data_IF_501556779855
#
_entry.id   IF_501556779855
#
_cell.length_a   1.000
_cell.length_b   1.000
_cell.length_c   1.000
_cell.angle_alpha   90.00
_cell.angle_beta   90.00
_cell.angle_gamma   90.00
#
_symmetry.space_group_name_H-M   'P 1'
#
loop_
_entity.id
_entity.type
_entity.pdbx_description
1 polymer ?
#
# COMPACT_ATOMS: atom_id res chain seq x y z
N UNK A 1 7.41 -11.94 -15.36
CA UNK A 1 7.50 -10.47 -15.33
C UNK A 1 6.12 -9.73 -16.10
N UNK A 2 5.11 -9.43 -15.52
CA UNK A 2 4.13 -9.36 -16.37
C UNK A 2 3.80 -7.67 -16.64
N UNK A 3 3.87 -7.58 -18.16
CA UNK A 3 4.71 -6.41 -18.68
C UNK A 3 3.23 -5.24 -19.40
N UNK A 4 2.41 -5.06 -18.58
CA UNK A 4 1.38 -3.59 -18.96
C UNK A 4 2.67 -3.07 -19.66
N UNK A 5 1.92 -2.23 -20.68
CA UNK A 5 2.83 -1.34 -21.37
C UNK A 5 3.20 0.02 -21.18
N UNK A 6 4.60 0.21 -20.75
CA UNK A 6 4.57 1.75 -20.22
C UNK A 6 4.39 2.38 -19.10
N UNK A 7 4.70 1.74 -17.93
CA UNK A 7 4.69 2.05 -16.61
C UNK A 7 5.84 0.82 -16.26
N UNK A 8 7.27 0.82 -15.95
CA UNK A 8 8.13 0.49 -15.00
C UNK A 8 7.63 0.84 -13.75
N UNK A 9 6.70 0.14 -13.24
CA UNK A 9 6.25 0.38 -11.40
C UNK A 9 7.67 -0.19 -10.70
N UNK A 10 8.24 0.78 -10.82
CA UNK A 10 9.20 0.48 -9.31
C UNK A 10 8.58 -0.05 -8.09
N UNK A 11 9.12 -0.31 -7.11
CA UNK A 11 8.86 -0.58 -5.61
C UNK A 11 8.84 0.58 -4.60
N UNK A 12 9.80 1.71 -5.49
CA UNK A 12 9.90 3.49 -5.11
C UNK A 12 8.62 3.43 -5.49
N UNK A 13 8.45 3.61 -6.46
CA UNK A 13 7.01 4.38 -7.33
C UNK A 13 5.65 3.49 -6.23
N UNK A 14 5.52 2.45 -5.91
CA UNK A 14 5.11 1.96 -4.84
C UNK A 14 4.39 2.20 -3.88
N UNK A 15 5.41 2.22 -2.74
CA UNK A 15 5.62 3.10 -1.70
C UNK A 15 5.31 4.18 -1.40
N UNK A 16 5.77 4.99 -2.50
CA UNK A 16 5.36 6.53 -2.81
C UNK A 16 3.64 6.66 -2.56
N UNK A 17 3.20 5.82 -3.61
CA UNK A 17 2.29 6.02 -3.84
C UNK A 17 0.90 5.62 -2.90
N UNK A 18 1.55 4.99 -2.36
CA UNK A 18 1.12 4.03 -1.24
C UNK A 18 0.91 5.06 0.46
N UNK A 19 2.09 5.68 -0.09
CA UNK A 19 2.50 6.53 1.68
C UNK A 19 1.32 7.71 1.20
N UNK A 20 1.00 8.17 0.09
CA UNK A 20 0.12 9.17 -0.59
C UNK A 20 -1.16 9.27 -0.08
N UNK A 21 -1.59 7.84 -0.59
CA UNK A 21 -3.18 7.53 -0.22
C UNK A 21 -3.27 7.33 1.24
N UNK A 22 -2.48 7.22 2.08
CA UNK A 22 -2.38 6.88 3.67
C UNK A 22 -2.16 8.19 4.36
N UNK A 23 -1.45 9.20 3.81
CA UNK A 23 -1.66 10.61 4.14
C UNK A 23 -2.60 11.29 3.91
N UNK A 24 -3.83 11.19 2.89
CA UNK A 24 -4.72 11.49 2.47
C UNK A 24 -6.08 10.64 3.66
N UNK A 25 -6.00 9.41 3.43
CA UNK A 25 -6.74 8.89 4.95
C UNK A 25 -7.08 9.47 6.01
N UNK A 26 -5.58 9.37 6.43
CA UNK A 26 -4.98 10.38 8.06
C UNK A 26 -5.55 11.31 7.93
N UNK A 27 -6.13 12.18 6.92
CA UNK A 27 -6.68 13.63 6.73
C UNK A 27 -8.03 13.75 6.57
N UNK A 28 -8.57 12.10 6.11
CA UNK A 28 -10.06 12.49 5.73
C UNK A 28 -10.90 11.52 7.39
N UNK A 29 -9.42 11.16 7.98
CA UNK A 29 -10.28 10.41 9.13
C UNK A 29 -10.13 11.84 10.16
N UNK A 30 -8.88 12.73 10.34
CA UNK A 30 -9.09 13.27 11.43
C UNK A 30 -10.00 14.44 10.77
N UNK A 31 -10.64 15.23 9.32
CA UNK A 31 -11.68 15.87 9.22
C UNK A 31 -12.93 15.41 9.59
N UNK A 32 -13.55 14.16 9.42
CA UNK A 32 -14.12 13.34 10.13
C UNK A 32 -14.60 13.76 11.58
N UNK A 33 -13.39 12.76 12.40
CA UNK A 33 -13.16 13.30 13.65
C UNK A 33 -13.06 14.81 13.93
N UNK A 34 -12.99 15.53 13.59
CA UNK A 34 -12.92 16.88 13.90
C UNK A 34 -14.46 17.60 13.72
N UNK A 35 -15.34 17.07 13.22
CA UNK A 35 -16.30 17.14 12.84
C UNK A 35 -17.37 16.27 13.28
N UNK A 36 -17.34 15.06 13.98
CA UNK A 36 -17.92 13.92 14.46
C UNK A 36 -19.86 14.37 14.96
N UNK A 37 -20.00 15.45 15.84
CA UNK A 37 -20.95 15.88 16.06
C UNK A 37 -21.74 16.45 14.44
N UNK A 38 -21.45 16.28 13.31
CA UNK A 38 -22.53 16.64 12.28
C UNK A 38 -21.83 15.41 10.92
N UNK A 39 -21.40 14.43 11.17
CA UNK A 39 -20.74 13.36 10.68
C UNK A 39 -22.29 12.53 10.26
N UNK A 40 -22.01 12.59 8.75
CA UNK A 40 -23.46 11.63 8.44
C UNK A 40 -22.75 10.33 7.92
N UNK A 41 -23.90 9.14 8.35
CA UNK A 41 -23.35 7.74 8.39
C UNK A 41 -22.55 7.34 6.93
N UNK A 42 -22.86 8.15 5.59
CA UNK A 42 -22.35 7.50 4.59
C UNK A 42 -20.75 7.79 4.45
N UNK A 43 -20.44 9.46 4.83
CA UNK A 43 -19.00 9.49 5.42
C UNK A 43 -18.02 8.75 6.12
N UNK A 44 -19.05 8.03 7.21
CA UNK A 44 -18.28 6.25 8.02
C UNK A 44 -17.75 5.15 6.89
N UNK A 45 -18.91 5.67 5.95
CA UNK A 45 -18.67 4.16 4.58
C UNK A 45 -17.61 4.41 3.74
N UNK A 46 -17.65 5.95 3.16
CA UNK A 46 -16.61 6.26 2.63
C UNK A 46 -15.50 5.93 3.03
N UNK A 47 -14.93 6.37 4.69
CA UNK A 47 -13.94 6.20 5.35
C UNK A 47 -13.67 4.41 5.09
N UNK A 48 -14.66 3.71 5.44
CA UNK A 48 -14.40 2.46 5.89
C UNK A 48 -13.94 1.62 4.62
N UNK A 49 -14.26 2.33 3.43
CA UNK A 49 -13.89 2.06 1.69
C UNK A 49 -12.56 2.36 1.32
N UNK A 50 -11.76 3.26 1.65
CA UNK A 50 -10.47 3.97 1.68
C UNK A 50 -9.69 3.38 2.82
N UNK A 51 -10.12 3.08 3.84
CA UNK A 51 -9.40 2.07 4.47
C UNK A 51 -9.31 0.72 3.87
N UNK A 52 -10.53 -0.19 3.45
CA UNK A 52 -10.27 -1.26 3.30
C UNK A 52 -9.04 -1.16 1.83
N UNK A 53 -9.19 -0.32 1.02
CA UNK A 53 -8.03 0.14 -0.01
C UNK A 53 -7.01 0.05 -0.10
N UNK A 54 -6.78 0.88 1.30
CA UNK A 54 -5.41 0.98 2.13
C UNK A 54 -4.81 -0.19 2.47
N UNK A 55 -5.51 -0.83 3.18
CA UNK A 55 -5.38 -2.58 3.60
C UNK A 55 -4.89 -3.51 2.90
N UNK A 56 -5.71 -3.35 1.75
CA UNK A 56 -5.49 -4.21 0.88
C UNK A 56 -3.99 -3.96 -0.23
N UNK A 57 -3.82 -2.83 -0.58
CA UNK A 57 -2.37 -2.22 -1.28
C UNK A 57 -1.55 -2.30 -0.18
N UNK A 58 -1.47 -2.27 0.94
CA UNK A 58 -0.20 -2.60 1.88
C UNK A 58 -0.43 -4.10 1.97
N UNK A 59 -1.22 -4.95 2.08
CA UNK A 59 -1.20 -6.29 2.31
C UNK A 59 0.15 -6.45 0.91
N UNK A 60 -0.46 -6.03 -0.46
CA UNK A 60 -0.43 -6.51 -1.90
C UNK A 60 1.36 -6.35 -1.76
N UNK A 61 2.06 -4.72 -0.94
CA UNK A 61 3.04 -4.56 -0.76
C UNK A 61 4.00 -5.09 -0.48
N UNK A 62 3.72 -5.53 0.77
CA UNK A 62 4.19 -6.38 1.86
C UNK A 62 4.52 -8.01 1.48
N UNK A 63 3.84 -8.45 0.82
CA UNK A 63 3.82 -10.05 -0.28
C UNK A 63 4.77 -9.45 -1.49
N UNK A 64 5.01 -8.33 -2.26
CA UNK A 64 6.07 -8.35 -3.11
C UNK A 64 7.60 -7.81 -2.50
N UNK A 65 7.46 -7.39 -1.02
CA UNK A 65 8.60 -7.20 -0.50
C UNK A 65 9.52 -8.72 -0.07
N UNK A 66 8.14 -9.69 0.26
CA UNK A 66 8.67 -11.04 1.28
C UNK A 66 9.05 -11.94 -0.27
N UNK A 67 8.25 -11.74 -1.42
CA UNK A 67 8.82 -12.43 -2.32
C UNK A 67 10.44 -12.06 -3.07
N UNK A 68 11.23 -10.45 -2.96
CA UNK A 68 12.12 -10.08 -3.61
C UNK A 68 12.86 -10.56 -2.28
N UNK A 69 12.49 -10.54 -1.05
CA UNK A 69 13.51 -10.86 0.32
C UNK A 69 14.07 -12.54 0.23
N UNK A 70 12.85 -13.04 -0.70
CA UNK A 70 13.42 -14.52 -0.96
C UNK A 70 14.20 -14.87 -2.11
N UNK A 71 13.84 -14.27 -2.95
CA UNK A 71 14.94 -14.53 -3.91
C UNK A 71 16.06 -13.93 -3.85
N UNK A 72 16.46 -12.56 -2.84
CA UNK A 72 17.54 -12.61 -2.41
C UNK A 72 18.22 -13.82 -1.68
N UNK A 73 17.49 -14.37 -0.69
CA UNK A 73 17.93 -14.99 0.20
C UNK A 73 18.11 -16.28 -0.45
N UNK A 74 17.39 -16.58 -1.76
CA UNK A 74 17.66 -17.47 -2.77
C UNK A 74 19.29 -17.32 -3.58
N UNK A 75 19.44 -16.27 -3.84
CA UNK A 75 20.40 -15.72 -4.74
C UNK A 75 21.81 -16.32 -3.96
N UNK A 76 21.57 -15.32 -2.89
CA UNK A 76 23.01 -15.40 -1.36
C UNK A 76 23.45 -16.90 -1.19
N UNK A 77 22.73 -17.46 -1.16
CA UNK A 77 22.34 -18.82 -0.90
C UNK A 77 23.31 -19.98 -1.52
N UNK A 78 23.07 -19.48 -3.37
CA UNK A 78 23.25 -20.10 -3.80
C UNK A 78 24.67 -19.39 -4.66
N UNK A 79 25.49 -18.20 -4.14
CA UNK A 79 26.36 -17.84 -4.26
C UNK A 79 27.46 -18.39 -3.15
N UNK A 80 26.97 -18.85 -2.65
CA UNK A 80 28.08 -19.63 -0.91
C UNK A 80 28.14 -20.65 -1.56
N UNK A 81 28.02 -21.56 -2.47
CA UNK A 81 28.11 -23.00 -2.85
C UNK A 81 28.74 -22.93 -4.39
N UNK A 82 29.83 -21.80 -4.63
CA UNK A 82 30.68 -21.43 -5.27
C UNK A 82 31.69 -21.34 -4.85
#
# INVERSE_FOLDING_TARGET
MSTLPGITLSFHTLISAYKRLQDELVKQVRALASKISQANPGSFILLQFEMAQVTQMGESISNLISQVNSVISNAIRNQKTQ
#
